data_IF_848657751902
#
_entry.id   IF_848657751902
#
_cell.length_a   1.000
_cell.length_b   1.000
_cell.length_c   1.000
_cell.angle_alpha   90.00
_cell.angle_beta   90.00
_cell.angle_gamma   90.00
#
_symmetry.space_group_name_H-M   'P 1'
#
loop_
_entity.id
_entity.type
_entity.pdbx_description
1 polymer ?
#
# COMPACT_ATOMS: atom_id res chain seq x y z
N UNK A 1 9.10 9.61 -1.31
CA UNK A 1 8.83 9.21 0.40
C UNK A 1 9.27 7.81 0.74
N UNK A 2 9.96 7.40 1.47
CA UNK A 2 10.32 6.20 2.09
C UNK A 2 10.10 6.15 3.21
N UNK A 3 10.28 4.67 3.94
CA UNK A 3 9.54 4.67 5.42
C UNK A 3 10.15 5.80 6.62
N UNK A 4 11.69 6.01 5.68
CA UNK A 4 12.37 6.33 7.29
C UNK A 4 12.16 7.71 7.03
N UNK A 5 11.81 8.87 5.76
CA UNK A 5 11.61 9.73 6.13
C UNK A 5 10.16 10.07 6.46
N UNK A 6 8.91 8.86 6.31
CA UNK A 6 7.92 8.98 7.08
C UNK A 6 7.95 9.10 8.32
N UNK A 7 8.79 8.66 8.91
CA UNK A 7 9.21 8.35 10.42
C UNK A 7 9.36 9.47 11.07
N UNK A 8 10.42 10.50 10.23
CA UNK A 8 11.24 11.27 10.26
C UNK A 8 10.04 12.57 10.47
N UNK A 9 9.04 12.78 9.31
CA UNK A 9 7.83 13.53 9.19
C UNK A 9 6.89 13.77 10.28
N UNK A 10 6.96 11.98 11.00
CA UNK A 10 5.68 11.72 12.09
C UNK A 10 6.65 12.71 13.11
N UNK A 11 7.65 11.98 13.36
CA UNK A 11 8.42 12.42 14.33
C UNK A 11 8.55 13.60 14.63
N UNK A 12 8.74 15.09 13.78
CA UNK A 12 8.77 16.37 13.76
C UNK A 12 7.35 16.72 14.13
N UNK A 13 5.87 16.20 14.01
CA UNK A 13 4.73 16.63 14.57
C UNK A 13 4.19 15.86 15.79
N UNK A 14 5.27 15.24 15.96
CA UNK A 14 5.43 14.38 17.40
C UNK A 14 6.57 14.43 18.60
N UNK A 15 6.89 15.36 18.76
CA UNK A 15 7.69 16.22 19.67
C UNK A 15 8.01 15.21 20.42
N UNK A 16 6.66 14.62 21.37
CA UNK A 16 6.98 14.70 22.95
C UNK A 16 7.27 12.95 22.75
N UNK A 17 7.03 12.57 21.38
CA UNK A 17 7.44 10.79 21.51
C UNK A 17 8.61 10.59 21.08
N UNK A 18 9.13 9.87 20.85
CA UNK A 18 10.36 9.08 20.74
C UNK A 18 10.50 8.67 19.05
N UNK A 19 11.23 8.70 18.45
CA UNK A 19 11.46 8.10 17.35
C UNK A 19 10.91 7.10 17.10
N UNK A 20 11.58 5.73 17.97
CA UNK A 20 11.67 4.39 17.79
C UNK A 20 10.67 4.03 17.72
N UNK A 21 9.62 4.96 19.42
CA UNK A 21 8.14 4.66 18.85
C UNK A 21 7.55 4.78 18.21
N UNK A 22 7.68 5.66 16.89
CA UNK A 22 6.44 6.27 16.13
C UNK A 22 7.09 5.14 15.00
N UNK A 23 8.22 4.84 14.85
CA UNK A 23 8.76 3.85 13.87
C UNK A 23 8.17 2.51 13.75
N UNK A 24 8.10 2.16 15.58
CA UNK A 24 7.35 1.11 16.15
C UNK A 24 5.50 0.79 15.93
N UNK A 25 4.95 1.88 15.91
CA UNK A 25 3.58 2.35 15.77
C UNK A 25 3.58 2.13 14.17
N UNK A 26 4.44 2.81 12.79
CA UNK A 26 4.22 2.70 11.95
C UNK A 26 4.36 1.42 11.41
N UNK A 27 5.13 0.25 11.77
CA UNK A 27 5.34 -0.59 11.42
C UNK A 27 4.15 -1.52 11.94
N UNK A 28 3.51 -1.45 13.33
CA UNK A 28 2.04 -2.16 13.23
C UNK A 28 1.26 -1.81 12.36
N UNK A 29 1.26 -0.58 12.11
CA UNK A 29 -0.26 -0.33 10.97
C UNK A 29 -0.03 -0.95 9.89
N UNK A 30 1.29 -0.98 9.29
CA UNK A 30 1.88 -1.91 8.02
C UNK A 30 1.36 -3.13 8.32
N UNK A 31 2.26 -3.61 9.07
CA UNK A 31 1.63 -5.46 9.88
C UNK A 31 0.58 -5.64 9.89
N UNK A 32 -0.61 -4.97 10.52
CA UNK A 32 -1.64 -5.11 10.23
C UNK A 32 -2.03 -5.26 8.82
N UNK A 33 -2.23 -4.46 8.09
CA UNK A 33 -2.70 -4.03 6.41
C UNK A 33 -2.24 -5.81 5.95
N UNK A 34 -0.79 -5.54 5.95
CA UNK A 34 -0.38 -7.13 5.24
C UNK A 34 -0.48 -8.15 5.71
N UNK A 35 -0.87 -8.65 6.92
CA UNK A 35 -1.66 -9.85 7.51
C UNK A 35 -3.10 -9.91 7.20
N UNK A 36 -4.07 -8.98 7.30
CA UNK A 36 -4.79 -8.21 7.09
C UNK A 36 -5.72 -9.35 5.42
N UNK A 37 -4.29 -8.78 4.61
CA UNK A 37 -4.43 -8.69 3.40
C UNK A 37 -3.87 -10.34 2.78
N UNK A 38 -3.32 -10.92 3.66
CA UNK A 38 -2.29 -12.22 3.52
C UNK A 38 -3.74 -13.28 3.82
N UNK A 39 -4.59 -12.75 4.54
CA UNK A 39 -6.07 -13.61 5.45
C UNK A 39 -6.79 -13.31 4.52
N UNK A 40 -7.04 -12.76 3.32
CA UNK A 40 -8.07 -12.18 2.00
C UNK A 40 -8.82 -11.03 2.56
N UNK A 41 -8.51 -11.00 3.47
CA UNK A 41 -9.08 -9.55 4.04
C UNK A 41 -9.32 -8.25 3.64
N UNK A 42 -10.36 -7.88 3.79
CA UNK A 42 -10.11 -6.20 2.85
C UNK A 42 -10.21 -5.19 3.97
N UNK A 43 -9.51 -3.96 4.16
CA UNK A 43 -8.91 -3.16 4.75
C UNK A 43 -9.29 -2.02 4.07
N UNK A 44 -10.44 -1.12 5.06
CA UNK A 44 -11.22 0.01 4.58
C UNK A 44 -10.73 1.10 5.18
N UNK A 45 -10.59 1.76 5.19
CA UNK A 45 -9.60 3.07 5.52
C UNK A 45 -10.38 4.36 5.41
N UNK A 46 -11.79 4.78 6.26
CA UNK A 46 -12.16 6.16 5.90
C UNK A 46 -11.60 7.00 5.33
N UNK A 47 -11.99 7.78 4.58
CA UNK A 47 -11.32 9.33 4.08
C UNK A 47 -9.74 8.88 2.82
N UNK A 48 -9.62 7.64 3.57
CA UNK A 48 -7.80 7.34 2.62
C UNK A 48 -8.81 6.18 1.48
N UNK A 49 -8.86 5.06 2.02
CA UNK A 49 -8.99 4.20 0.50
C UNK A 49 -9.26 2.80 1.20
N UNK A 50 -9.39 1.78 0.38
CA UNK A 50 -9.31 0.42 0.37
C UNK A 50 -8.64 -0.44 0.15
N UNK A 51 -7.86 -1.39 0.48
CA UNK A 51 -6.75 -2.04 0.60
C UNK A 51 -7.09 -3.53 0.01
N UNK A 52 -7.30 -4.29 -1.03
CA UNK A 52 -7.90 -5.72 -1.11
C UNK A 52 -6.78 -6.76 -2.12
N UNK A 53 -6.95 -7.79 -2.28
CA UNK A 53 -6.63 -9.08 -2.82
C UNK A 53 -7.18 -9.23 -3.93
N UNK A 54 -6.20 -9.13 -5.34
CA UNK A 54 -7.05 -9.50 -6.41
C UNK A 54 -6.17 -10.65 -7.03
N UNK A 55 -6.99 -12.15 -7.31
CA UNK A 55 -6.62 -12.63 -7.64
C UNK A 55 -6.17 -12.93 -8.98
N UNK A 56 -4.86 -13.66 -9.59
CA UNK A 56 -4.08 -13.48 -10.85
C UNK A 56 -3.89 -14.87 -11.06
N UNK A 57 -5.09 -15.34 -12.12
CA UNK A 57 -5.11 -16.86 -12.35
C UNK A 57 -3.51 -16.97 -13.49
N UNK A 58 -3.38 -18.23 -13.38
CA UNK A 58 -2.35 -19.28 -14.19
C UNK A 58 -2.62 -18.85 -15.23
N UNK A 59 -1.33 -18.51 -15.91
CA UNK A 59 -1.13 -18.18 -17.28
C UNK A 59 0.25 -18.57 -17.89
N UNK A 60 0.21 -18.75 -19.14
CA UNK A 60 1.21 -18.90 -19.86
C UNK A 60 2.04 -17.28 -20.38
N UNK A 61 3.25 -17.28 -19.50
CA UNK A 61 3.94 -16.32 -20.09
C UNK A 61 5.23 -16.82 -21.12
N UNK A 62 5.58 -15.60 -21.85
CA UNK A 62 7.14 -15.87 -22.87
C UNK A 62 8.56 -14.97 -21.72
N UNK A 63 9.19 -16.12 -21.98
CA UNK A 63 10.60 -15.47 -21.66
C UNK A 63 11.05 -14.36 -22.97
N UNK A 64 11.08 -13.05 -22.30
CA UNK A 64 11.52 -12.25 -23.23
C UNK A 64 13.29 -12.87 -23.72
N UNK A 65 13.92 -13.32 -23.21
CA UNK A 65 15.26 -13.45 -23.69
C UNK A 65 15.27 -14.99 -24.87
N UNK A 66 14.26 -15.39 -24.41
CA UNK A 66 14.85 -16.85 -25.05
C UNK A 66 13.51 -17.07 -26.14
N UNK A 67 11.81 -16.23 -25.78
CA UNK A 67 10.94 -16.57 -26.61
C UNK A 67 10.32 -17.33 -25.97
N UNK A 68 10.81 -18.22 -25.08
CA UNK A 68 9.85 -19.76 -24.50
C UNK A 68 9.07 -19.51 -23.90
N UNK A 69 8.07 -20.74 -23.86
CA UNK A 69 6.83 -20.31 -22.78
C UNK A 69 6.94 -20.94 -21.86
N UNK A 70 6.69 -19.54 -20.52
CA UNK A 70 6.58 -19.76 -19.05
C UNK A 70 5.72 -20.31 -18.73
N UNK A 71 5.63 -21.28 -17.69
CA UNK A 71 4.33 -21.20 -16.75
C UNK A 71 4.39 -20.01 -15.58
N UNK A 72 3.40 -19.19 -15.60
CA UNK A 72 3.20 -18.22 -14.75
C UNK A 72 2.06 -18.80 -13.77
N UNK A 73 2.65 -19.27 -12.40
CA UNK A 73 1.39 -19.68 -11.32
C UNK A 73 0.58 -18.62 -10.95
N UNK A 74 -0.30 -19.22 -10.15
CA UNK A 74 -1.76 -18.63 -9.91
C UNK A 74 -1.09 -17.64 -8.65
N UNK A 75 -1.33 -16.18 -8.51
CA UNK A 75 -0.96 -15.19 -7.39
C UNK A 75 -1.90 -14.12 -6.97
N UNK A 76 -1.93 -14.37 -5.74
CA UNK A 76 -2.75 -13.30 -4.86
C UNK A 76 -2.06 -11.80 -4.90
N UNK A 77 -2.23 -10.73 -5.64
CA UNK A 77 -2.06 -9.00 -5.55
C UNK A 77 -2.78 -8.30 -4.58
N UNK A 78 -2.14 -7.44 -3.76
CA UNK A 78 -2.23 -6.35 -3.43
C UNK A 78 -3.06 -5.43 -4.68
N UNK A 79 -4.27 -4.66 -4.24
CA UNK A 79 -4.69 -3.42 -5.28
C UNK A 79 -5.50 -2.09 -4.02
N UNK A 80 -5.22 -1.30 -4.28
CA UNK A 80 -5.21 -0.23 -3.63
C UNK A 80 -6.15 0.29 -4.65
N UNK A 81 -7.60 0.65 -3.98
CA UNK A 81 -8.38 2.00 -4.17
C UNK A 81 -8.47 3.05 -3.30
N UNK A 82 -8.25 4.26 -3.75
CA UNK A 82 -8.74 5.07 -3.20
C UNK A 82 -10.27 5.87 -3.03
N UNK A 83 -10.07 6.58 -1.29
CA UNK A 83 -11.18 7.27 -1.25
C UNK A 83 -11.84 8.19 -1.73
N UNK A 84 -12.82 9.33 -2.03
CA UNK A 84 -13.25 9.97 -2.59
C UNK A 84 -12.54 11.70 -2.02
N UNK A 85 -12.17 11.62 -0.41
CA UNK A 85 -11.32 12.60 -0.19
C UNK A 85 -10.20 12.48 -0.76
N UNK A 86 -9.23 11.24 -0.65
CA UNK A 86 -7.83 11.39 -1.36
C UNK A 86 -8.02 11.60 -2.68
N UNK A 87 -8.86 10.97 -3.57
CA UNK A 87 -9.05 11.22 -4.88
C UNK A 87 -9.58 13.02 -5.28
N UNK A 88 -10.48 13.55 -4.43
CA UNK A 88 -10.40 14.66 -5.15
C UNK A 88 -9.04 15.48 -4.08
N UNK A 89 -8.22 15.60 -3.31
CA UNK A 89 -7.23 16.29 -2.92
C UNK A 89 -6.40 15.74 -4.63
N UNK A 90 -6.13 14.88 -4.87
CA UNK A 90 -5.08 14.75 -5.83
C UNK A 90 -5.66 15.23 -7.46
N UNK A 91 -7.09 15.34 -7.39
CA UNK A 91 -7.46 16.04 -8.37
C UNK A 91 -7.90 17.88 -8.26
N UNK A 92 -7.80 18.17 -7.33
CA UNK A 92 -7.68 19.60 -6.70
C UNK A 92 -6.53 20.44 -7.65
N UNK A 93 -7.61 21.40 -8.30
CA UNK A 93 -6.59 22.56 -8.99
C UNK A 93 -5.59 23.13 -8.20
N UNK A 94 -3.97 23.87 -8.34
CA UNK A 94 -3.42 24.20 -7.30
C UNK A 94 -3.96 25.62 -6.84
N UNK A 95 -4.86 26.17 -7.28
CA UNK A 95 -5.52 27.78 -7.01
C UNK A 95 -6.40 27.12 -5.91
N UNK A 96 -7.20 26.18 -5.50
CA UNK A 96 -7.91 25.75 -4.89
C UNK A 96 -7.46 25.20 -3.15
N UNK A 97 -6.19 25.16 -3.49
CA UNK A 97 -5.18 24.49 -1.88
C UNK A 97 -5.01 25.91 -1.09
#
# INVERSE_FOLDING_TARGET
>A
MIKSELVQRMAARNPHLYQRDIENIIDAILGEITNALARGERVELRGFGAFSTKHRQARTGRNPRTGDKVPVTEKLAPFFKTGKEMRERLNRSPEAI
#
